data_IF_078683698141
#
_entry.id   IF_078683698141
#
_cell.length_a   1.000
_cell.length_b   1.000
_cell.length_c   1.000
_cell.angle_alpha   90.00
_cell.angle_beta   90.00
_cell.angle_gamma   90.00
#
_symmetry.space_group_name_H-M   'P 1'
#
loop_
_entity.id
_entity.type
_entity.pdbx_description
1 polymer ?
#
# COMPACT_ATOMS: atom_id res chain seq x y z
N UNK A 1 -25.45 -28.15 8.06
CA UNK A 1 -25.67 -26.90 6.63
C UNK A 1 -24.66 -25.84 7.59
N UNK A 2 -25.65 -25.16 8.89
CA UNK A 2 -24.85 -24.55 9.36
C UNK A 2 -23.44 -23.95 9.50
N UNK A 3 -22.93 -25.01 9.90
CA UNK A 3 -21.10 -24.93 9.98
C UNK A 3 -20.39 -24.63 8.71
N UNK A 4 -21.23 -24.94 7.68
CA UNK A 4 -20.70 -24.94 6.33
C UNK A 4 -20.75 -23.23 5.81
N UNK A 5 -22.01 -22.57 6.34
CA UNK A 5 -22.22 -21.26 5.90
C UNK A 5 -21.74 -20.36 6.80
N UNK A 6 -21.13 -20.92 8.28
CA UNK A 6 -20.55 -19.63 8.96
C UNK A 6 -19.07 -19.69 8.35
N UNK A 7 -17.80 -20.96 7.85
CA UNK A 7 -16.66 -21.03 7.55
C UNK A 7 -16.94 -20.49 6.36
N UNK A 8 -18.19 -20.27 5.21
CA UNK A 8 -17.63 -19.69 4.50
C UNK A 8 -18.02 -17.83 4.39
N UNK A 9 -18.72 -17.29 5.28
CA UNK A 9 -18.81 -15.72 5.67
C UNK A 9 -17.52 -15.66 6.41
N UNK A 10 -16.76 -16.33 7.27
CA UNK A 10 -15.55 -16.03 7.73
C UNK A 10 -14.69 -15.75 6.96
N UNK A 11 -14.30 -17.04 5.78
CA UNK A 11 -13.31 -16.78 4.38
C UNK A 11 -13.91 -15.50 3.66
N UNK A 12 -14.97 -15.22 3.60
CA UNK A 12 -15.16 -13.79 2.83
C UNK A 12 -14.85 -12.63 3.69
N UNK A 13 -14.91 -12.55 4.40
CA UNK A 13 -14.95 -11.52 5.97
C UNK A 13 -13.22 -11.17 5.90
N UNK A 14 -12.76 -12.18 6.04
CA UNK A 14 -11.02 -12.54 5.27
C UNK A 14 -10.73 -11.64 4.08
N UNK A 15 -11.15 -12.27 3.15
CA UNK A 15 -10.76 -11.45 1.68
C UNK A 15 -11.20 -10.05 1.62
N UNK A 16 -12.15 -9.54 2.22
CA UNK A 16 -12.67 -8.28 2.01
C UNK A 16 -11.44 -7.65 2.67
N UNK A 17 -10.73 -8.18 3.67
CA UNK A 17 -9.57 -7.22 4.67
C UNK A 17 -8.41 -6.98 4.15
N UNK A 18 -8.70 -7.73 2.80
CA UNK A 18 -6.87 -7.17 1.70
C UNK A 18 -7.24 -5.89 0.81
N UNK A 19 -8.32 -6.27 0.44
CA UNK A 19 -8.88 -5.28 -1.03
C UNK A 19 -9.63 -3.85 -0.51
N UNK A 20 -10.21 -3.91 0.79
CA UNK A 20 -11.31 -2.26 1.20
C UNK A 20 -10.48 -2.11 2.09
N UNK A 21 -9.12 -2.38 2.79
CA UNK A 21 -7.79 -2.04 3.45
C UNK A 21 -7.76 -0.64 3.21
N UNK A 22 -7.50 -0.31 2.03
CA UNK A 22 -6.06 0.86 1.96
C UNK A 22 -6.18 1.81 1.22
N UNK A 23 -7.28 1.29 -0.19
CA UNK A 23 -7.60 2.49 -1.13
C UNK A 23 -6.92 3.90 -0.87
N UNK A 24 -7.74 4.30 0.52
CA UNK A 24 -7.74 5.68 1.21
C UNK A 24 -6.04 5.70 1.11
N UNK A 25 -5.42 4.90 2.08
CA UNK A 25 -4.24 4.68 3.11
C UNK A 25 -2.86 5.23 1.87
N UNK A 26 -3.28 4.03 0.60
CA UNK A 26 -2.39 4.42 -0.39
C UNK A 26 -2.46 5.72 -1.42
N UNK A 27 -3.94 5.98 -1.36
CA UNK A 27 -4.10 7.35 -2.35
C UNK A 27 -3.21 8.67 -1.38
N UNK A 28 -3.41 8.62 0.20
CA UNK A 28 -2.63 9.84 0.90
C UNK A 28 -1.33 9.69 0.75
N UNK A 29 -0.58 8.43 1.20
CA UNK A 29 0.81 8.24 0.75
C UNK A 29 0.88 8.58 -0.28
N UNK A 30 -0.18 7.91 -1.28
CA UNK A 30 0.71 8.74 -2.47
C UNK A 30 0.45 10.48 -2.91
N UNK A 31 -0.35 11.15 -2.48
CA UNK A 31 -0.80 12.23 -2.26
C UNK A 31 0.26 13.18 -1.30
N UNK A 32 0.80 12.53 -0.47
CA UNK A 32 1.91 13.31 0.53
C UNK A 32 3.21 12.79 -0.20
N UNK A 33 3.24 12.10 -1.26
CA UNK A 33 4.70 11.98 -1.43
C UNK A 33 4.30 12.82 -2.97
N UNK A 34 3.23 13.25 -3.59
CA UNK A 34 3.58 13.92 -4.42
C UNK A 34 3.39 15.65 -4.27
N UNK A 35 2.59 15.96 -2.61
CA UNK A 35 3.00 17.28 -2.37
C UNK A 35 4.06 17.37 -1.78
N UNK A 36 5.06 16.61 -0.79
CA UNK A 36 6.29 16.46 -0.73
C UNK A 36 7.67 16.47 -2.14
N UNK A 37 7.04 15.90 -3.00
CA UNK A 37 7.91 15.96 -4.76
C UNK A 37 8.60 14.65 -4.27
N UNK A 38 8.40 13.90 -3.57
CA UNK A 38 9.14 12.72 -3.53
C UNK A 38 9.23 11.68 -4.39
N UNK A 39 10.12 11.31 -4.73
CA UNK A 39 10.23 9.95 -5.54
C UNK A 39 11.15 9.31 -5.22
N UNK A 40 10.36 8.22 -4.89
CA UNK A 40 11.32 6.44 -4.72
C UNK A 40 11.68 5.71 -5.92
N UNK A 41 12.67 5.13 -6.28
CA UNK A 41 12.80 4.31 -7.36
C UNK A 41 13.74 2.90 -6.68
N UNK A 42 13.73 1.72 -7.00
CA UNK A 42 13.59 0.83 -7.01
C UNK A 42 15.13 0.59 -7.79
N UNK A 43 15.89 0.04 -7.39
CA UNK A 43 17.26 -0.55 -7.99
C UNK A 43 17.27 -2.10 -8.60
N UNK A 44 17.94 -2.40 -9.74
CA UNK A 44 17.83 -3.91 -9.85
C UNK A 44 18.30 -5.05 -8.65
N UNK A 45 19.56 -4.19 -7.87
CA UNK A 45 20.21 -4.74 -6.72
C UNK A 45 19.01 -4.90 -5.78
N UNK A 46 17.29 -4.69 -6.03
CA UNK A 46 16.67 -4.57 -4.27
C UNK A 46 16.59 -3.61 -3.54
N UNK A 47 17.41 -2.85 -3.70
CA UNK A 47 17.71 -1.64 -2.80
C UNK A 47 16.83 -0.46 -2.90
N UNK A 48 15.74 0.20 -2.18
CA UNK A 48 15.05 1.55 -2.40
C UNK A 48 15.83 2.88 -2.10
N UNK A 49 15.91 3.74 -3.11
CA UNK A 49 15.71 5.04 -2.60
C UNK A 49 15.10 6.64 -2.63
N UNK A 50 14.71 7.18 -2.02
CA UNK A 50 14.16 8.13 -2.41
C UNK A 50 14.83 9.48 -2.71
N UNK A 51 13.94 10.56 -3.17
CA UNK A 51 14.78 12.04 -3.57
C UNK A 51 13.69 12.93 -3.79
N UNK A 52 13.93 14.43 -3.05
CA UNK A 52 13.25 15.41 -3.36
C UNK A 52 12.99 15.71 -4.29
N UNK A 53 12.16 16.96 -4.40
CA UNK A 53 12.04 17.79 -5.84
C UNK A 53 13.55 18.11 -6.59
N UNK A 54 14.01 18.40 -5.47
CA UNK A 54 14.96 19.01 -5.89
C UNK A 54 16.63 17.80 -6.72
N UNK A 55 16.35 16.40 -5.90
CA UNK A 55 17.27 15.69 -6.52
C UNK A 55 17.84 15.17 -5.64
N UNK A 56 17.85 15.65 -4.28
CA UNK A 56 18.40 15.11 -3.04
C UNK A 56 18.12 13.96 -2.40
N UNK A 57 19.07 12.77 -2.27
CA UNK A 57 18.69 11.57 -1.41
C UNK A 57 18.27 11.66 -0.39
N UNK A 58 17.02 11.71 0.15
CA UNK A 58 16.24 11.08 1.79
C UNK A 58 16.32 9.66 1.84
N UNK A 59 16.91 10.14 3.16
CA UNK A 59 16.74 8.56 4.35
C UNK A 59 15.45 8.44 5.09
#
# INVERSE_FOLDING_TARGET
MFKKILLMVILTMSVVGCELLSPSYWNDVNQSRREEGRKCYRRASGTFYCKDKYGNRVY
#
